data_IF_224826652194
#
_entry.id   IF_224826652194
#
_cell.length_a   1.000
_cell.length_b   1.000
_cell.length_c   1.000
_cell.angle_alpha   90.00
_cell.angle_beta   90.00
_cell.angle_gamma   90.00
#
_symmetry.space_group_name_H-M   'P 1'
#
loop_
_entity.id
_entity.type
_entity.pdbx_description
1 polymer ?
#
# COMPACT_ATOMS: atom_id res chain seq x y z
N UNK A 1 0.73 17.96 39.67
CA UNK A 1 0.16 17.50 38.98
C UNK A 1 1.55 17.97 37.66
N UNK A 2 2.32 16.67 37.25
CA UNK A 2 3.39 16.78 36.07
C UNK A 2 2.52 17.47 34.98
N UNK A 3 3.50 18.65 34.33
CA UNK A 3 2.26 19.33 33.10
C UNK A 3 3.32 18.22 31.75
N UNK A 4 1.99 17.68 31.02
CA UNK A 4 2.52 17.04 29.79
C UNK A 4 3.28 17.87 29.24
N UNK A 5 4.46 17.29 28.68
CA UNK A 5 5.76 17.82 27.99
C UNK A 5 5.18 17.27 26.79
N UNK A 6 4.77 18.61 25.72
CA UNK A 6 4.24 18.60 24.28
C UNK A 6 5.48 17.78 24.12
N UNK A 7 4.95 16.26 23.30
CA UNK A 7 5.35 16.03 22.53
C UNK A 7 5.53 16.43 20.86
N UNK A 8 7.36 17.26 20.57
CA UNK A 8 7.11 17.95 19.55
C UNK A 8 7.79 16.74 18.88
N UNK A 9 7.08 16.90 17.73
CA UNK A 9 7.14 16.12 16.63
C UNK A 9 8.32 16.35 15.53
N UNK A 10 9.30 15.27 15.29
CA UNK A 10 10.35 15.38 14.22
C UNK A 10 10.15 16.04 13.03
N UNK A 11 10.95 17.12 12.92
CA UNK A 11 10.79 17.82 11.24
C UNK A 11 11.80 16.93 10.24
N UNK A 12 11.28 16.19 9.28
CA UNK A 12 11.98 15.92 8.53
C UNK A 12 11.89 16.00 7.29
N UNK A 13 13.20 15.60 6.38
CA UNK A 13 13.39 16.07 4.52
C UNK A 13 11.97 15.89 4.01
N UNK A 14 11.28 14.49 4.49
CA UNK A 14 10.33 14.74 3.90
C UNK A 14 8.71 15.34 4.03
N UNK A 15 9.03 16.09 4.70
CA UNK A 15 7.83 17.03 5.12
C UNK A 15 8.11 18.42 4.33
N UNK A 16 9.48 18.91 4.53
CA UNK A 16 10.17 19.91 4.12
C UNK A 16 9.69 19.83 2.55
N UNK A 17 9.86 18.47 1.86
CA UNK A 17 9.48 18.63 0.54
C UNK A 17 8.01 19.06 -0.05
N UNK A 18 7.37 17.96 1.04
CA UNK A 18 5.99 18.69 0.76
C UNK A 18 5.68 20.28 0.49
N UNK A 19 6.39 20.76 1.35
CA UNK A 19 6.65 22.86 1.53
C UNK A 19 6.55 23.17 0.15
N UNK A 20 7.91 22.27 -0.44
CA UNK A 20 8.42 22.39 -2.13
C UNK A 20 7.37 22.13 -3.29
N UNK A 21 7.32 20.78 -3.05
CA UNK A 21 6.38 20.33 -3.96
C UNK A 21 4.88 21.21 -4.44
N UNK A 22 4.38 21.39 -3.00
CA UNK A 22 3.05 22.12 -2.89
C UNK A 22 3.04 23.94 -3.01
N UNK A 23 4.50 24.36 -2.57
CA UNK A 23 4.64 25.51 -2.73
C UNK A 23 3.80 26.71 -1.75
N UNK A 24 3.70 25.42 -0.52
CA UNK A 24 2.85 26.33 1.03
C UNK A 24 3.62 26.96 1.93
N UNK A 25 4.82 27.20 1.79
CA UNK A 25 5.68 27.73 2.35
C UNK A 25 7.20 28.56 2.09
N UNK A 26 7.69 29.35 1.95
CA UNK A 26 8.64 29.83 2.26
C UNK A 26 9.81 29.42 2.71
N UNK A 27 9.51 28.86 3.96
CA UNK A 27 10.55 28.94 5.10
C UNK A 27 11.40 27.38 4.35
N UNK A 28 11.01 26.77 3.73
CA UNK A 28 11.88 26.09 2.97
C UNK A 28 13.21 26.28 3.12
N UNK A 29 13.50 28.07 2.37
CA UNK A 29 14.72 28.50 1.91
C UNK A 29 15.68 28.87 3.42
N UNK A 30 14.75 28.64 4.33
CA UNK A 30 15.47 29.21 5.39
C UNK A 30 15.90 27.42 6.86
N UNK A 31 15.08 26.89 5.96
CA UNK A 31 15.63 25.24 6.96
C UNK A 31 17.09 24.96 6.26
N UNK A 32 17.81 24.48 7.34
CA UNK A 32 18.78 23.93 7.60
C UNK A 32 18.62 22.76 6.69
N UNK A 33 17.52 21.84 6.61
CA UNK A 33 17.66 20.48 5.74
C UNK A 33 17.77 21.20 4.14
N UNK A 34 19.31 21.26 3.71
CA UNK A 34 18.87 21.42 2.71
C UNK A 34 18.67 20.18 1.97
N UNK A 35 17.50 20.23 0.94
CA UNK A 35 17.34 19.43 0.13
C UNK A 35 18.36 19.82 -1.01
N UNK A 36 19.47 20.11 -0.96
CA UNK A 36 20.52 20.20 -1.83
C UNK A 36 20.43 19.17 -2.88
N UNK A 37 20.02 19.61 -4.23
CA UNK A 37 20.00 18.64 -5.28
C UNK A 37 18.86 18.43 -5.59
N UNK A 38 17.86 18.10 -4.78
CA UNK A 38 16.37 17.52 -4.63
C UNK A 38 15.72 18.53 -5.86
N UNK A 39 15.93 18.50 -7.66
CA UNK A 39 14.92 19.05 -8.21
C UNK A 39 13.76 18.90 -8.68
N UNK A 40 12.50 19.14 -8.06
CA UNK A 40 10.88 18.52 -7.89
C UNK A 40 10.65 18.90 -9.47
N UNK A 41 11.59 19.43 -10.14
CA UNK A 41 11.25 20.27 -11.55
C UNK A 41 10.74 21.83 -11.80
N UNK A 42 9.86 22.03 -12.69
CA UNK A 42 9.64 23.42 -13.20
C UNK A 42 8.22 23.72 -12.10
N UNK A 43 8.00 24.62 -11.87
CA UNK A 43 6.54 25.40 -11.08
C UNK A 43 5.51 25.19 -12.38
N UNK A 44 4.76 24.82 -12.21
CA UNK A 44 3.08 24.90 -13.28
C UNK A 44 3.35 26.06 -13.36
N UNK A 45 3.34 26.77 -14.92
CA UNK A 45 2.93 28.26 -14.86
C UNK A 45 2.16 28.72 -14.31
N UNK A 46 1.75 29.66 -13.70
CA UNK A 46 1.12 30.95 -12.94
C UNK A 46 0.37 29.85 -11.84
N UNK A 47 1.20 29.23 -11.00
CA UNK A 47 1.12 28.16 -10.22
C UNK A 47 2.05 28.01 -8.80
N UNK A 48 1.77 28.16 -7.80
CA UNK A 48 2.85 27.32 -6.61
C UNK A 48 3.19 25.92 -7.03
N UNK A 49 2.83 25.16 -7.57
CA UNK A 49 2.96 23.48 -7.63
C UNK A 49 3.99 23.14 -8.66
N UNK A 50 4.80 22.31 -8.14
CA UNK A 50 5.65 21.69 -8.75
C UNK A 50 5.09 21.06 -10.32
N UNK A 51 5.36 21.07 -11.32
CA UNK A 51 5.36 20.03 -12.53
C UNK A 51 5.49 18.60 -12.27
N UNK A 52 4.89 18.15 -11.56
CA UNK A 52 5.02 16.73 -11.21
C UNK A 52 4.33 15.43 -11.56
N UNK A 53 4.12 14.16 -11.35
CA UNK A 53 3.28 13.27 -10.69
C UNK A 53 3.45 12.74 -9.32
N UNK A 54 2.79 12.67 -8.50
CA UNK A 54 2.85 12.26 -7.01
C UNK A 54 2.27 10.75 -7.44
N UNK A 55 3.15 10.02 -6.97
CA UNK A 55 2.95 7.98 -7.49
C UNK A 55 3.14 7.75 -6.00
N UNK A 56 2.09 7.12 -5.62
CA UNK A 56 2.30 6.18 -4.36
C UNK A 56 1.53 4.40 -4.22
N UNK A 57 2.81 3.97 -3.67
CA UNK A 57 3.04 2.43 -4.19
C UNK A 57 2.83 1.88 -2.69
N UNK A 58 2.20 0.69 -2.76
CA UNK A 58 1.99 -0.31 -1.80
C UNK A 58 2.13 -1.55 -2.09
N UNK A 59 2.71 -2.69 -1.59
CA UNK A 59 3.19 -3.76 -2.23
C UNK A 59 2.94 -4.92 -0.63
N UNK A 60 1.41 -5.23 -0.76
CA UNK A 60 0.91 -6.18 0.29
C UNK A 60 2.08 -7.81 -0.57
N UNK A 61 2.24 -8.83 0.56
CA UNK A 61 2.58 -10.04 0.11
C UNK A 61 2.21 -11.10 1.28
N UNK A 62 2.14 -12.19 0.89
CA UNK A 62 1.94 -13.22 2.24
C UNK A 62 2.92 -13.20 2.97
N UNK A 63 4.07 -12.92 2.78
CA UNK A 63 5.40 -13.32 3.61
C UNK A 63 6.19 -12.54 3.96
N UNK A 64 7.28 -11.82 5.17
CA UNK A 64 8.30 -11.11 4.95
C UNK A 64 9.61 -12.25 3.74
N UNK A 65 9.82 -13.04 3.44
CA UNK A 65 10.14 -13.78 2.01
C UNK A 65 10.09 -13.44 1.28
N UNK A 66 8.69 -13.35 0.92
CA UNK A 66 8.73 -12.87 -0.68
C UNK A 66 8.92 -11.75 -1.14
N UNK A 67 9.39 -10.50 -0.30
CA UNK A 67 9.90 -8.95 -0.53
C UNK A 67 11.57 -9.60 -0.54
N UNK A 68 12.13 -10.62 -0.44
CA UNK A 68 13.46 -11.31 -0.44
C UNK A 68 13.77 -11.74 -1.82
N UNK A 69 13.18 -12.69 -2.12
CA UNK A 69 13.33 -13.29 -3.20
C UNK A 69 11.85 -14.16 -3.93
N UNK A 70 11.73 -12.85 -5.07
CA UNK A 70 10.66 -12.46 -6.64
C UNK A 70 10.44 -13.70 -6.83
N UNK A 71 9.12 -14.00 -6.84
CA UNK A 71 8.55 -15.08 -7.49
C UNK A 71 7.50 -15.10 -7.91
N UNK A 72 7.31 -15.63 -9.49
CA UNK A 72 5.67 -15.89 -9.64
C UNK A 72 4.88 -16.54 -9.37
N UNK A 73 5.64 -17.86 -8.34
CA UNK A 73 4.77 -19.05 -7.48
C UNK A 73 4.24 -18.01 -6.56
N UNK A 74 4.55 -17.01 -6.10
CA UNK A 74 4.18 -16.38 -4.52
C UNK A 74 3.17 -15.42 -5.08
N UNK A 75 2.15 -14.93 -4.04
CA UNK A 75 1.47 -14.19 -3.93
C UNK A 75 1.71 -12.41 -3.76
N UNK A 76 1.12 -11.76 -4.96
CA UNK A 76 1.55 -11.01 -4.29
C UNK A 76 0.46 -9.09 -5.06
N UNK A 77 -0.08 -8.34 -4.50
CA UNK A 77 -0.88 -7.43 -4.40
C UNK A 77 0.21 -5.79 -4.38
N UNK A 78 -0.12 -5.66 -5.66
CA UNK A 78 0.76 -4.14 -5.66
C UNK A 78 -0.13 -3.21 -6.06
N UNK A 79 -0.27 -1.82 -5.44
CA UNK A 79 -1.10 -0.72 -5.66
C UNK A 79 -0.39 0.61 -5.95
N UNK A 80 -1.00 0.85 -7.05
CA UNK A 80 -0.08 2.12 -7.44
C UNK A 80 -1.24 3.53 -7.82
N UNK A 81 -1.04 4.38 -6.86
CA UNK A 81 -1.87 5.51 -7.02
C UNK A 81 -1.22 6.89 -8.05
N UNK A 82 -2.04 7.68 -8.74
CA UNK A 82 -0.83 8.49 -9.27
C UNK A 82 -2.00 9.95 -9.04
N UNK A 83 -0.99 10.94 -8.94
CA UNK A 83 -1.66 12.32 -8.81
C UNK A 83 -1.02 13.17 -9.41
N UNK A 84 -1.85 13.89 -10.91
CA UNK A 84 -1.05 14.90 -11.55
C UNK A 84 -1.09 16.13 -10.75
N UNK A 85 -0.05 16.61 -10.49
CA UNK A 85 0.31 18.06 -9.80
C UNK A 85 -1.11 19.48 -10.67
N UNK A 86 -1.11 19.29 -12.11
CA UNK A 86 -1.64 19.87 -13.26
C UNK A 86 -3.05 19.84 -12.87
N UNK A 87 -3.86 18.31 -12.44
CA UNK A 87 -5.12 18.50 -12.35
C UNK A 87 -5.33 19.32 -10.85
N UNK A 88 -4.66 19.34 -9.78
CA UNK A 88 -4.17 20.18 -9.20
C UNK A 88 -4.77 21.43 -9.11
N UNK A 89 -3.91 21.84 -9.93
CA UNK A 89 -4.25 23.72 -10.67
C UNK A 89 -5.42 23.85 -11.80
N UNK A 90 -5.89 22.77 -11.91
CA UNK A 90 -7.05 23.31 -12.80
C UNK A 90 -8.30 22.75 -11.47
N UNK A 91 -8.17 22.52 -10.91
CA UNK A 91 -9.08 21.95 -9.63
C UNK A 91 -8.97 23.37 -8.94
N UNK A 92 -7.92 24.25 -8.62
CA UNK A 92 -8.35 25.73 -8.45
C UNK A 92 -8.66 26.33 -8.97
N UNK A 93 -8.16 26.79 -10.55
CA UNK A 93 -9.10 27.42 -11.32
C UNK A 93 -9.97 27.46 -11.49
N UNK A 94 -10.96 26.16 -11.93
CA UNK A 94 -12.38 26.18 -12.29
C UNK A 94 -13.04 25.41 -11.03
N UNK A 95 -13.19 26.01 -9.86
CA UNK A 95 -13.49 25.67 -8.67
C UNK A 95 -15.02 25.42 -8.63
N UNK A 96 -15.81 25.62 -9.81
CA UNK A 96 -17.43 26.11 -9.65
C UNK A 96 -17.63 24.12 -9.87
N UNK A 97 -16.69 23.48 -9.86
CA UNK A 97 -17.10 22.41 -10.22
C UNK A 97 -16.81 21.16 -9.01
N UNK A 98 -17.25 20.42 -8.11
CA UNK A 98 -17.59 20.02 -6.81
C UNK A 98 -17.33 18.41 -7.29
N UNK A 99 -17.97 17.89 -8.40
CA UNK A 99 -17.62 16.70 -8.95
C UNK A 99 -16.36 15.97 -8.91
N UNK A 100 -15.27 17.22 -9.76
CA UNK A 100 -14.26 16.43 -10.05
C UNK A 100 -12.77 16.59 -9.27
N UNK A 101 -13.36 16.56 -8.06
CA UNK A 101 -12.33 16.34 -7.08
C UNK A 101 -12.25 14.52 -6.42
N UNK A 102 -13.36 14.12 -6.66
CA UNK A 102 -13.68 12.52 -6.62
C UNK A 102 -13.01 11.46 -7.76
N UNK A 103 -12.32 12.37 -8.76
CA UNK A 103 -11.69 11.30 -9.85
C UNK A 103 -9.97 11.64 -10.28
N UNK A 104 -9.65 12.70 -9.30
CA UNK A 104 -7.71 13.26 -9.97
C UNK A 104 -6.88 12.09 -9.15
N UNK A 105 -7.01 11.54 -8.12
CA UNK A 105 -6.44 9.94 -7.66
C UNK A 105 -6.85 8.83 -9.03
N UNK A 106 -5.97 8.82 -9.53
CA UNK A 106 -6.03 7.26 -10.40
C UNK A 106 -4.97 6.41 -9.53
N UNK A 107 -6.08 5.10 -9.57
CA UNK A 107 -5.82 4.15 -8.75
C UNK A 107 -5.93 2.85 -9.76
N UNK A 108 -4.66 1.84 -8.98
CA UNK A 108 -4.74 0.95 -10.22
C UNK A 108 -4.22 -0.41 -8.97
N UNK A 109 -4.76 -1.34 -9.40
CA UNK A 109 -4.46 -2.93 -8.61
C UNK A 109 -3.58 -3.82 -9.37
N UNK A 110 -2.70 -4.44 -8.83
CA UNK A 110 -1.83 -5.47 -9.78
C UNK A 110 -2.30 -6.85 -8.64
N UNK A 111 -1.83 -7.97 -9.16
CA UNK A 111 -1.78 -8.73 -8.98
C UNK A 111 -1.19 -9.98 -9.44
N UNK A 112 -0.48 -10.75 -8.79
CA UNK A 112 0.65 -11.61 -9.21
C UNK A 112 0.13 -12.91 -8.06
N UNK A 113 0.02 -14.69 -8.76
CA UNK A 113 -0.26 -15.33 -8.16
C UNK A 113 -1.52 -16.17 -8.91
N UNK A 114 -2.59 -17.05 -8.13
CA UNK A 114 -3.59 -17.54 -8.85
C UNK A 114 -5.29 -17.55 -7.80
N UNK A 115 -6.05 -18.17 -8.28
CA UNK A 115 -7.04 -18.77 -7.52
C UNK A 115 -8.08 -18.03 -6.77
N UNK A 116 -7.81 -18.02 -5.39
CA UNK A 116 -8.81 -17.45 -3.70
C UNK A 116 -7.66 -16.18 -3.67
N UNK A 117 -6.81 -15.77 -4.08
CA UNK A 117 -6.00 -14.98 -3.88
C UNK A 117 -6.34 -13.47 -4.58
N UNK A 118 -6.54 -13.84 -5.56
CA UNK A 118 -6.82 -13.10 -7.15
C UNK A 118 -8.58 -12.66 -7.18
N UNK A 119 -9.12 -13.53 -6.72
CA UNK A 119 -10.74 -13.52 -6.34
C UNK A 119 -10.92 -12.33 -4.61
N UNK A 120 -9.57 -13.04 -4.12
CA UNK A 120 -10.25 -11.85 -2.58
C UNK A 120 -9.28 -10.22 -2.81
N UNK A 121 -8.56 -10.15 -3.75
CA UNK A 121 -7.56 -8.72 -4.04
C UNK A 121 -8.68 -7.73 -5.01
N UNK A 122 -9.34 -8.74 -5.70
CA UNK A 122 -10.53 -7.93 -6.55
C UNK A 122 -11.29 -7.70 -6.26
N UNK A 123 -12.27 -8.35 -5.53
CA UNK A 123 -13.50 -8.32 -3.90
C UNK A 123 -13.53 -6.88 -3.26
N UNK A 124 -12.34 -6.33 -2.93
CA UNK A 124 -11.41 -5.61 -2.03
C UNK A 124 -11.10 -4.30 -2.55
N UNK A 125 -10.88 -4.23 -3.71
CA UNK A 125 -10.09 -2.95 -4.25
C UNK A 125 -11.38 -1.92 -4.78
N UNK A 126 -11.21 -0.61 -4.22
CA UNK A 126 -12.80 0.04 -4.20
C UNK A 126 -12.48 1.14 -5.67
N UNK A 127 -11.45 1.43 -6.21
CA UNK A 127 -10.75 1.93 -7.16
C UNK A 127 -11.01 2.25 -8.73
N UNK A 128 -11.09 0.91 -8.84
CA UNK A 128 -11.32 -0.05 -10.33
C UNK A 128 -10.96 -1.49 -10.34
N UNK A 129 -10.76 -2.04 -11.50
CA UNK A 129 -10.58 -3.28 -11.45
C UNK A 129 -9.25 -3.70 -11.02
N UNK A 130 -8.87 -4.91 -10.79
CA UNK A 130 -7.82 -5.30 -10.50
C UNK A 130 -6.95 -6.36 -12.05
N UNK A 131 -5.98 -6.04 -11.93
CA UNK A 131 -5.51 -6.81 -13.02
C UNK A 131 -4.42 -7.86 -12.85
N UNK A 132 -4.09 -9.35 -13.30
CA UNK A 132 -3.47 -10.04 -12.44
C UNK A 132 -2.84 -10.17 -13.95
N UNK A 133 -0.90 -10.28 -13.55
CA UNK A 133 0.00 -9.52 -14.59
C UNK A 133 1.07 -10.30 -13.66
N UNK A 134 2.46 -10.96 -14.44
CA UNK A 134 3.75 -11.72 -13.64
C UNK A 134 4.39 -10.26 -13.35
N UNK A 135 5.64 -10.83 -12.77
CA UNK A 135 7.24 -9.57 -12.56
C UNK A 135 7.16 -8.71 -13.55
N UNK A 136 8.07 -9.70 -14.75
CA UNK A 136 7.90 -9.43 -16.13
C UNK A 136 7.35 -8.29 -16.64
N UNK A 137 6.10 -8.21 -16.59
CA UNK A 137 4.89 -6.80 -16.78
C UNK A 137 5.16 -5.57 -16.08
N UNK A 138 5.34 -5.40 -14.55
CA UNK A 138 4.85 -4.39 -13.85
C UNK A 138 5.92 -3.32 -14.31
N UNK A 139 7.11 -3.79 -14.28
CA UNK A 139 7.78 -2.71 -15.23
C UNK A 139 6.92 -1.84 -16.52
N UNK A 140 6.87 -2.25 -17.35
CA UNK A 140 5.87 -1.78 -18.37
C UNK A 140 4.57 -1.05 -17.75
N UNK A 141 4.04 -1.96 -17.01
CA UNK A 141 3.00 -1.40 -16.60
C UNK A 141 2.90 0.06 -15.57
N UNK A 142 3.95 0.08 -14.94
CA UNK A 142 4.47 1.14 -14.13
C UNK A 142 4.85 2.50 -14.87
N UNK A 143 5.58 2.22 -16.23
CA UNK A 143 6.20 3.24 -16.84
C UNK A 143 4.58 3.46 -17.84
N UNK A 144 3.81 2.89 -18.39
CA UNK A 144 2.69 3.20 -18.88
C UNK A 144 1.74 4.28 -17.93
N UNK A 145 1.84 4.09 -16.38
CA UNK A 145 1.24 4.83 -15.73
C UNK A 145 1.70 6.32 -15.44
N UNK A 146 2.84 6.10 -15.61
CA UNK A 146 3.72 7.45 -15.36
C UNK A 146 4.10 8.56 -16.26
N UNK A 147 4.10 7.61 -17.68
CA UNK A 147 4.16 8.19 -19.16
C UNK A 147 6.01 8.90 -18.87
N UNK A 148 5.44 9.68 -19.78
CA UNK A 148 7.11 10.85 -19.69
C UNK A 148 7.16 11.55 -18.90
N UNK A 149 6.07 11.86 -18.09
CA UNK A 149 6.14 12.68 -16.61
C UNK A 149 7.17 12.84 -15.63
N UNK A 150 7.73 13.65 -15.35
CA UNK A 150 8.58 13.65 -14.12
C UNK A 150 7.81 12.98 -13.26
N UNK A 151 7.92 12.33 -11.96
CA UNK A 151 7.36 12.08 -11.01
C UNK A 151 8.26 11.95 -9.47
N UNK A 152 7.75 12.02 -8.16
CA UNK A 152 7.98 10.99 -7.09
C UNK A 152 7.40 10.01 -6.76
N UNK A 153 8.23 9.32 -5.88
CA UNK A 153 7.33 8.15 -5.08
C UNK A 153 7.06 8.25 -3.57
N UNK A 154 6.06 7.83 -3.32
CA UNK A 154 5.48 8.08 -2.07
C UNK A 154 5.21 6.90 -1.74
N UNK A 155 5.94 6.26 -0.02
CA UNK A 155 5.64 5.40 0.42
C UNK A 155 4.61 5.33 2.06
N UNK A 156 4.28 4.43 2.62
CA UNK A 156 4.13 4.54 4.20
C UNK A 156 4.89 3.15 4.40
N UNK A 157 6.68 3.80 4.81
CA UNK A 157 7.15 3.25 5.56
C UNK A 157 7.76 2.39 4.54
N UNK A 158 8.99 2.93 3.70
CA UNK A 158 9.86 2.65 2.47
C UNK A 158 10.75 1.60 2.19
N UNK A 159 11.05 0.81 3.26
CA UNK A 159 12.23 -0.10 3.32
C UNK A 159 11.76 -1.28 2.16
N UNK A 160 10.40 -2.25 2.12
CA UNK A 160 10.24 -3.42 2.20
C UNK A 160 9.93 -3.38 0.83
N UNK A 161 8.71 -2.25 0.54
CA UNK A 161 8.43 -1.99 -0.94
C UNK A 161 9.52 -1.50 -1.91
N UNK A 162 9.98 -0.77 -1.58
CA UNK A 162 11.41 -0.07 -2.22
C UNK A 162 12.54 -0.93 -2.70
N UNK A 163 12.53 -2.09 -2.05
CA UNK A 163 13.67 -3.08 -1.97
C UNK A 163 12.71 -4.42 -3.52
N UNK A 164 11.37 -4.26 -3.57
CA UNK A 164 10.93 -5.08 -4.48
C UNK A 164 11.00 -4.03 -5.85
N UNK A 165 10.44 -2.65 -5.87
CA UNK A 165 11.04 -1.78 -6.96
C UNK A 165 12.15 -1.92 -7.59
N UNK A 166 13.29 -1.67 -6.35
CA UNK A 166 14.63 -1.79 -7.10
C UNK A 166 15.12 -2.79 -7.78
N UNK A 167 14.75 -4.14 -7.36
CA UNK A 167 15.31 -5.16 -7.73
C UNK A 167 13.92 -5.60 -9.61
N UNK A 168 13.15 -5.00 -9.95
CA UNK A 168 12.68 -4.73 -11.06
C UNK A 168 12.81 -3.85 -11.41
N UNK A 169 14.18 -2.64 -11.23
CA UNK A 169 14.70 -1.84 -11.97
C UNK A 169 13.25 -0.60 -12.63
N UNK A 170 12.75 -0.80 -11.36
CA UNK A 170 11.38 0.54 -11.21
C UNK A 170 11.96 1.95 -10.12
N UNK A 171 11.78 2.94 -10.67
CA UNK A 171 11.69 4.02 -9.62
C UNK A 171 12.98 4.75 -9.33
N UNK A 172 13.76 4.26 -10.48
CA UNK A 172 15.68 4.87 -10.59
C UNK A 172 15.48 6.38 -11.09
N UNK A 173 14.42 6.46 -11.68
CA UNK A 173 13.80 7.71 -12.43
C UNK A 173 13.40 9.06 -11.61
N UNK A 174 12.84 8.67 -10.31
CA UNK A 174 12.07 9.12 -9.11
C UNK A 174 13.25 10.68 -8.82
N UNK A 175 12.07 11.92 -9.12
CA UNK A 175 12.78 12.91 -8.50
C UNK A 175 13.44 13.15 -6.67
N UNK A 176 12.40 12.15 -6.19
CA UNK A 176 12.20 12.11 -4.74
C UNK A 176 11.90 11.01 -4.19
N UNK A 177 12.17 10.48 -3.30
CA UNK A 177 11.42 9.46 -2.06
C UNK A 177 10.90 9.97 -1.12
N UNK A 178 9.50 9.89 -0.65
CA UNK A 178 8.78 10.42 0.50
C UNK A 178 8.59 9.28 1.12
N UNK A 179 8.60 9.58 2.46
CA UNK A 179 7.81 8.22 3.41
C UNK A 179 6.90 9.52 4.29
N UNK A 180 5.73 8.83 4.66
CA UNK A 180 4.78 9.28 5.16
C UNK A 180 4.61 9.28 6.55
N UNK A 181 5.41 7.66 6.97
CA UNK A 181 5.82 7.65 8.10
C UNK A 181 6.60 8.68 8.77
N UNK A 182 7.86 9.16 8.36
CA UNK A 182 8.69 10.40 8.36
C UNK A 182 7.34 11.87 8.06
N UNK A 183 7.07 11.78 7.50
CA UNK A 183 6.74 13.20 6.50
C UNK A 183 5.78 13.43 7.53
N UNK A 184 4.89 12.16 8.65
CA UNK A 184 3.62 12.38 9.47
C UNK A 184 3.99 13.15 10.90
N UNK A 185 5.63 13.05 11.33
CA UNK A 185 6.00 12.95 12.47
C UNK A 185 5.84 14.76 12.87
N UNK A 186 6.48 15.47 12.17
CA UNK A 186 6.10 16.68 12.64
C UNK A 186 4.27 17.82 12.57
N UNK A 187 3.58 17.61 11.34
CA UNK A 187 2.48 18.04 11.45
C UNK A 187 1.80 16.91 12.10
N UNK A 188 1.95 16.26 12.76
CA UNK A 188 0.90 15.95 13.69
C UNK A 188 1.34 15.63 15.04
N UNK A 189 2.39 16.42 15.88
CA UNK A 189 2.83 16.33 16.71
C UNK A 189 3.28 14.92 17.84
N UNK A 190 4.09 14.27 16.64
CA UNK A 190 4.26 12.50 17.16
C UNK A 190 5.53 12.45 17.62
N UNK A 191 5.79 11.77 18.58
CA UNK A 191 7.45 11.45 18.46
C UNK A 191 7.42 9.90 17.45
N UNK A 192 6.34 9.44 17.67
CA UNK A 192 6.46 8.08 17.28
C UNK A 192 5.98 7.92 15.65
N UNK A 193 6.42 7.00 14.61
CA UNK A 193 5.76 6.58 13.66
C UNK A 193 4.46 6.21 13.57
N UNK A 194 3.09 6.80 13.21
CA UNK A 194 2.09 5.80 13.19
C UNK A 194 1.68 4.89 11.97
N UNK A 195 0.99 3.94 12.52
CA UNK A 195 0.23 3.25 11.55
C UNK A 195 -0.41 3.71 10.25
N UNK A 196 -1.05 3.50 9.24
CA UNK A 196 -1.92 3.60 8.30
C UNK A 196 -2.99 4.14 8.46
N UNK A 197 -3.42 3.18 9.58
CA UNK A 197 -4.94 3.08 10.06
C UNK A 197 -4.46 4.58 11.33
N UNK A 198 -4.06 4.53 11.77
CA UNK A 198 -4.02 5.86 12.81
C UNK A 198 -3.78 7.25 12.23
N UNK A 199 -2.99 7.32 11.37
CA UNK A 199 -2.56 8.64 10.47
C UNK A 199 -3.73 8.95 9.82
N UNK A 200 -4.57 7.95 9.05
CA UNK A 200 -5.82 8.38 8.36
C UNK A 200 -6.86 8.75 9.38
N UNK A 201 -6.93 7.90 10.69
CA UNK A 201 -8.04 8.35 11.45
C UNK A 201 -7.74 10.11 11.95
N UNK A 202 -6.40 10.03 11.99
CA UNK A 202 -6.15 11.48 12.86
C UNK A 202 -5.97 12.29 12.39
N UNK A 203 -5.85 12.32 10.54
CA UNK A 203 -5.88 13.13 9.56
C UNK A 203 -7.95 13.38 8.88
N UNK A 204 -9.08 12.63 9.87
CA UNK A 204 -9.83 12.62 9.22
C UNK A 204 -10.43 12.13 7.96
N UNK A 205 -9.60 11.01 7.50
CA UNK A 205 -9.97 10.96 6.21
C UNK A 205 -10.47 9.17 6.39
N UNK A 206 -11.72 9.22 6.27
CA UNK A 206 -12.52 7.86 6.03
C UNK A 206 -11.97 7.00 5.02
N UNK A 207 -11.63 6.22 5.43
CA UNK A 207 -11.17 4.46 4.64
C UNK A 207 -11.84 3.43 4.94
N UNK A 208 -11.60 2.59 3.93
CA UNK A 208 -12.37 1.19 4.00
C UNK A 208 -11.80 -0.15 3.32
N UNK A 209 -11.24 -1.29 3.31
CA UNK A 209 -10.59 -2.07 3.02
C UNK A 209 -9.29 -2.09 2.96
N UNK A 210 -8.93 -1.54 3.70
CA UNK A 210 -7.27 -1.78 4.01
C UNK A 210 -6.47 -2.87 4.03
N UNK A 211 -5.39 -2.96 4.06
CA UNK A 211 -4.77 -4.32 3.73
C UNK A 211 -5.26 -5.17 2.02
N UNK A 212 -5.43 -4.03 1.43
CA UNK A 212 -5.38 -4.14 -0.76
C UNK A 212 -4.89 -3.01 -1.16
N UNK A 213 -3.57 -3.23 -1.26
CA UNK A 213 -2.69 -2.55 -1.60
C UNK A 213 -2.82 -1.70 -2.52
N UNK A 214 -4.20 -1.57 -3.91
CA UNK A 214 -4.63 -0.20 -4.33
C UNK A 214 -5.16 0.64 -3.50
N UNK A 215 -6.00 0.35 -2.65
CA UNK A 215 -6.49 1.28 -1.47
C UNK A 215 -5.68 1.66 -0.72
N UNK A 216 -4.66 1.35 -0.18
CA UNK A 216 -3.44 1.38 0.66
C UNK A 216 -2.89 2.66 0.14
N UNK A 217 -2.10 2.63 -1.13
CA UNK A 217 -1.53 3.75 -1.88
C UNK A 217 -2.44 4.56 -1.93
N UNK A 218 -3.84 4.95 -2.58
CA UNK A 218 -4.76 5.43 -2.55
C UNK A 218 -4.89 6.13 -1.22
N UNK A 219 -5.43 5.79 -0.31
CA UNK A 219 -5.02 6.73 1.27
C UNK A 219 -3.94 6.80 1.27
N UNK A 220 -3.02 6.47 1.29
CA UNK A 220 -1.39 7.13 1.54
C UNK A 220 -1.54 8.43 0.54
N UNK A 221 -1.74 9.16 -0.48
CA UNK A 221 -1.79 9.58 -1.00
C UNK A 221 -2.49 10.89 -0.59
N UNK A 222 -4.22 10.75 -0.44
CA UNK A 222 -4.86 11.32 0.31
C UNK A 222 -4.15 11.69 1.85
N UNK A 223 -3.91 11.02 2.85
CA UNK A 223 -2.91 11.60 3.90
C UNK A 223 -2.06 12.45 3.66
N UNK A 224 -0.87 11.87 2.40
CA UNK A 224 0.05 13.26 2.05
C UNK A 224 -0.05 14.57 1.96
N UNK A 225 -1.66 14.49 1.25
CA UNK A 225 -2.49 16.13 0.95
C UNK A 225 -2.63 16.47 2.30
N UNK A 226 -3.61 16.03 3.03
CA UNK A 226 -3.86 16.53 4.54
C UNK A 226 -2.41 16.64 5.66
N UNK A 227 -1.67 15.93 5.12
CA UNK A 227 0.24 16.44 5.83
C UNK A 227 0.61 17.84 5.59
N UNK A 228 0.87 18.22 4.36
CA UNK A 228 0.43 19.36 3.87
C UNK A 228 -0.77 20.29 4.49
N UNK A 229 -1.50 20.19 4.41
CA UNK A 229 -2.71 21.21 5.59
C UNK A 229 -1.86 21.22 6.74
N UNK A 230 -2.12 19.88 7.06
CA UNK A 230 -1.97 20.21 8.74
C UNK A 230 -0.38 21.33 8.87
N UNK A 231 0.37 20.74 8.25
CA UNK A 231 2.07 21.12 8.06
C UNK A 231 1.84 22.77 8.42
N UNK A 232 1.07 23.43 7.26
CA UNK A 232 0.82 24.57 7.55
C UNK A 232 0.56 25.03 8.42
N UNK A 233 -0.91 25.11 8.99
CA UNK A 233 -1.26 25.11 10.35
C UNK A 233 -0.89 25.34 11.37
N UNK A 234 0.16 24.44 11.55
CA UNK A 234 1.12 24.29 12.72
C UNK A 234 2.19 25.71 12.17
N UNK A 235 2.51 25.80 11.71
CA UNK A 235 3.56 27.35 11.07
C UNK A 235 3.18 28.43 11.39
N UNK A 236 2.34 28.60 12.29
CA UNK A 236 1.35 29.96 12.33
C UNK A 236 1.42 30.88 11.98
N UNK A 237 1.48 30.75 10.41
CA UNK A 237 2.20 32.12 9.53
C UNK A 237 0.72 31.80 8.99
N UNK A 238 0.45 33.36 8.78
CA UNK A 238 -0.71 33.60 7.77
C UNK A 238 -0.73 33.27 5.53
N UNK A 239 -1.53 32.78 5.75
CA UNK A 239 -0.74 32.13 4.27
C UNK A 239 -1.35 33.20 3.45
N UNK A 240 -0.64 33.26 2.15
CA UNK A 240 -1.18 34.04 0.83
C UNK A 240 -2.42 33.94 0.42
N UNK A 241 -3.30 34.32 -0.56
CA UNK A 241 -3.97 33.90 -0.85
C UNK A 241 -3.84 32.82 -2.38
N UNK A 242 -2.50 32.37 -2.37
CA UNK A 242 -2.61 31.59 -3.62
C UNK A 242 -2.10 30.37 -2.55
N UNK A 243 -1.68 30.60 -1.41
CA UNK A 243 -1.09 29.29 -0.87
C UNK A 243 -2.55 28.63 -0.42
N UNK A 244 -3.54 29.46 0.38
CA UNK A 244 -4.69 29.21 0.77
C UNK A 244 -5.40 28.63 0.40
N UNK A 245 -5.71 29.13 -1.45
CA UNK A 245 -6.04 28.18 -2.24
C UNK A 245 -5.30 26.78 -2.99
N UNK A 246 -4.25 26.34 -2.48
CA UNK A 246 -3.30 25.64 -2.91
C UNK A 246 -4.10 24.95 -1.27
N UNK A 247 -3.96 24.76 -0.36
CA UNK A 247 -4.17 24.23 0.67
C UNK A 247 -5.61 24.10 0.82
N UNK A 248 -6.76 24.44 0.60
CA UNK A 248 -8.19 24.15 0.16
C UNK A 248 -8.40 23.17 -0.73
N UNK A 249 -7.54 23.00 -2.06
CA UNK A 249 -7.65 22.27 -3.07
C UNK A 249 -7.19 21.16 -2.75
N UNK A 250 -5.72 20.70 -1.75
CA UNK A 250 -5.46 19.74 -1.14
C UNK A 250 -6.28 19.28 -0.18
N UNK A 251 -6.71 19.67 0.54
CA UNK A 251 -7.58 19.49 2.13
C UNK A 251 -9.23 18.92 0.84
N UNK A 252 -10.25 19.18 -0.25
CA UNK A 252 -10.98 18.46 -0.60
C UNK A 252 -10.71 17.68 -1.36
N UNK A 253 -9.47 17.50 -1.89
CA UNK A 253 -9.26 16.01 -2.75
C UNK A 253 -8.92 15.21 -1.64
N UNK A 254 -7.83 15.50 -1.00
CA UNK A 254 -7.76 14.61 0.55
C UNK A 254 -9.18 14.04 1.23
N UNK A 255 -10.43 14.86 1.52
CA UNK A 255 -11.82 14.43 2.07
C UNK A 255 -12.62 14.03 1.20
N UNK A 256 -12.83 14.08 -0.20
CA UNK A 256 -13.42 13.69 -1.39
C UNK A 256 -13.94 12.13 -1.63
N UNK A 257 -14.94 11.99 -1.02
CA UNK A 257 -15.78 10.98 -0.81
C UNK A 257 -15.25 9.69 -1.65
N UNK A 258 -15.16 8.36 -0.86
CA UNK A 258 -14.94 7.06 -1.70
C UNK A 258 -15.74 6.46 -2.18
N UNK A 259 -15.37 5.58 -3.19
CA UNK A 259 -16.26 4.14 -3.21
C UNK A 259 -16.70 3.79 -2.45
N UNK A 260 -18.26 3.23 -2.05
CA UNK A 260 -18.16 2.40 -0.98
C UNK A 260 -18.03 0.71 -1.01
N UNK A 261 -17.79 -0.04 -0.24
CA UNK A 261 -17.50 -1.49 -0.45
C UNK A 261 -19.06 -1.97 -1.35
N UNK A 262 -18.26 -2.67 -1.98
CA UNK A 262 -19.77 -3.88 -2.79
C UNK A 262 -20.81 -4.18 -1.31
N UNK A 263 -21.31 -4.62 -1.59
CA UNK A 263 -22.63 -5.03 -0.26
C UNK A 263 -21.86 -6.43 -0.49
N UNK A 264 -21.78 -7.04 1.30
CA UNK A 264 -21.65 -8.40 1.39
C UNK A 264 -22.66 -9.14 0.52
N UNK A 265 -22.41 -10.52 -0.31
CA UNK A 265 -23.35 -11.43 -0.60
C UNK A 265 -23.73 -11.87 0.88
N UNK A 266 -25.13 -11.64 0.38
CA UNK A 266 -26.24 -12.22 1.73
C UNK A 266 -25.70 -13.08 2.71
N UNK A 267 -25.73 -13.50 3.66
CA UNK A 267 -25.44 -14.68 3.95
C UNK A 267 -26.23 -15.62 3.10
N UNK A 268 -25.68 -17.12 2.55
CA UNK A 268 -26.24 -18.01 1.97
C UNK A 268 -26.85 -18.41 3.01
N UNK A 269 -28.91 -19.00 2.98
CA UNK A 269 -29.39 -19.38 3.54
C UNK A 269 -28.67 -20.71 4.55
N UNK A 270 -28.52 -20.91 5.83
CA UNK A 270 -27.82 -22.29 6.36
C UNK A 270 -28.82 -22.95 5.42
N UNK A 271 -27.10 -23.79 5.05
CA UNK A 271 -27.41 -25.08 4.10
C UNK A 271 -27.50 -25.89 5.17
N UNK A 272 -29.17 -26.72 5.10
CA UNK A 272 -29.70 -27.25 5.75
C UNK A 272 -28.97 -28.59 6.20
N UNK A 273 -28.11 -29.39 6.99
CA UNK A 273 -27.07 -29.77 7.28
C UNK A 273 -27.80 -31.08 6.61
N UNK A 274 -27.73 -31.69 5.10
CA UNK A 274 -28.17 -32.94 5.22
C UNK A 274 -27.71 -33.97 5.85
N UNK A 275 -28.12 -35.02 6.89
CA UNK A 275 -27.38 -35.46 7.84
C UNK A 275 -26.63 -36.05 7.22
N UNK A 276 -25.14 -35.71 8.32
CA UNK A 276 -24.02 -36.33 7.29
C UNK A 276 -24.64 -37.91 7.42
N UNK A 277 -24.20 -38.66 6.15
CA UNK A 277 -24.29 -40.04 6.31
C UNK A 277 -23.08 -40.59 6.98
N UNK A 278 -23.00 -41.76 8.09
CA UNK A 278 -22.13 -41.82 8.44
C UNK A 278 -20.67 -42.07 7.46
N UNK A 279 -19.93 -41.06 7.82
CA UNK A 279 -17.91 -41.75 7.23
C UNK A 279 -18.32 -43.33 7.14
N UNK A 280 -18.50 -43.78 5.80
CA UNK A 280 -17.77 -44.97 6.07
C UNK A 280 -16.51 -45.01 6.53
N UNK A 281 -15.88 -45.23 7.97
CA UNK A 281 -15.03 -45.45 8.39
C UNK A 281 -13.41 -46.31 7.46
N UNK A 282 -12.51 -45.41 6.96
CA UNK A 282 -11.63 -46.25 5.80
C UNK A 282 -11.19 -47.52 6.21
N UNK A 283 -12.28 -48.59 5.90
CA UNK A 283 -12.18 -50.02 6.17
C UNK A 283 -10.74 -50.48 5.55
N UNK A 284 -10.25 -49.95 4.84
CA UNK A 284 -9.58 -49.80 3.56
C UNK A 284 -8.15 -50.17 4.10
N UNK A 285 -7.83 -48.43 4.68
CA UNK A 285 -6.45 -48.16 5.25
C UNK A 285 -6.42 -49.13 6.67
N UNK A 286 -7.38 -49.26 7.61
CA UNK A 286 -7.40 -50.32 8.83
C UNK A 286 -6.47 -51.55 8.16
N UNK A 287 -7.30 -52.12 7.20
CA UNK A 287 -7.20 -53.66 6.95
C UNK A 287 -5.77 -53.78 6.04
N UNK A 288 -5.52 -52.40 5.56
CA UNK A 288 -3.79 -52.07 4.81
C UNK A 288 -3.12 -51.77 5.66
N UNK A 289 -3.34 -51.95 7.10
CA UNK A 289 -2.36 -51.74 8.14
C UNK A 289 -2.23 -53.07 8.98
N UNK A 290 -3.45 -53.57 8.80
CA UNK A 290 -3.22 -54.90 9.68
C UNK A 290 -2.27 -55.76 8.47
N UNK A 291 -2.79 -56.35 7.11
CA UNK A 291 -1.65 -56.65 6.30
C UNK A 291 -0.38 -56.49 6.33
N UNK A 292 -0.15 -55.61 7.04
CA UNK A 292 1.29 -54.84 6.72
C UNK A 292 1.91 -55.59 7.88
N UNK A 293 1.45 -55.48 9.43
CA UNK A 293 1.99 -56.04 10.33
C UNK A 293 2.09 -57.68 10.42
N UNK A 294 1.01 -58.38 9.75
CA UNK A 294 0.79 -59.54 9.39
C UNK A 294 2.43 -59.97 8.45
N UNK A 295 2.48 -59.15 7.54
CA UNK A 295 3.38 -59.49 6.65
C UNK A 295 4.84 -59.27 7.91
N UNK A 296 4.79 -58.16 8.48
CA UNK A 296 6.43 -58.54 9.26
C UNK A 296 6.64 -59.06 10.40
N UNK A 297 4.95 -59.48 10.86
CA UNK A 297 5.28 -60.90 11.86
C UNK A 297 5.72 -62.67 11.30
N UNK A 298 5.33 -62.34 9.92
CA UNK A 298 5.51 -63.80 9.25
C UNK A 298 7.10 -63.68 8.79
N UNK A 299 7.69 -62.39 7.96
CA UNK A 299 9.11 -62.40 8.06
C UNK A 299 10.43 -62.33 8.80
N UNK A 300 9.77 -61.79 10.52
CA UNK A 300 10.94 -62.41 11.45
C UNK A 300 10.38 -63.55 11.93
N UNK A 301 9.83 -64.23 11.87
CA UNK A 301 9.54 -65.61 11.95
C UNK A 301 10.34 -66.53 11.03
N UNK A 302 10.38 -66.15 9.98
CA UNK A 302 11.22 -66.77 8.48
C UNK A 302 12.47 -66.52 8.68
N UNK A 303 12.72 -65.42 9.56
CA UNK A 303 14.14 -65.19 9.60
C UNK A 303 14.96 -65.79 11.01
N UNK A 304 14.04 -65.90 11.33
CA UNK A 304 14.46 -67.02 13.24
C UNK A 304 14.69 -68.10 13.02
N UNK A 305 13.65 -68.79 12.27
CA UNK A 305 13.91 -70.13 11.40
C UNK A 305 15.08 -70.72 10.49
N UNK A 306 15.73 -69.63 9.60
CA UNK A 306 16.82 -69.87 9.10
C UNK A 306 18.08 -69.61 9.87
N UNK A 307 17.92 -69.01 11.33
CA UNK A 307 19.74 -69.00 11.79
C UNK A 307 19.78 -70.06 12.75
N UNK A 308 18.65 -70.97 13.02
CA UNK A 308 18.64 -71.77 13.53
C UNK A 308 19.10 -73.28 13.22
N UNK A 309 19.52 -73.69 11.55
CA UNK A 309 19.46 -74.74 11.03
C UNK A 309 21.21 -75.12 10.36
N UNK A 310 21.57 -73.87 11.05
CA UNK A 310 23.48 -73.96 10.99
C UNK A 310 24.44 -74.69 11.76
N UNK A 311 24.33 -75.40 12.62
CA UNK A 311 25.28 -75.72 13.31
C UNK A 311 24.86 -77.56 13.43
N UNK A 312 25.19 -78.04 12.56
CA UNK A 312 26.11 -79.25 12.29
C UNK A 312 27.30 -79.46 11.87
#
# INVERSE_FOLDING_TARGET
>A
MPALQAQTGTLYPDTVALRHIFGYSDYSLRSTFALDNTEFGPRIEGSLLADVLVVSVDIDTGSLESYRVLSDERQYSIGISVLDTRDIQRNIINSAQDQWSRHIIQSFQFTIGQGKYVGRARGRFLFGDTKTITFSELKPEFEAVVGARSYILVFHGVSEDMRVLRQLGIGQQARCILDTTKASQFPLQRSSKPSSEVMLETLGIHFDNLHAAGNDAHFVLKALLMLAVRDAQIQHVVPSKDVLSVLTALERIARAPTPAPAPKPLPKPPRVKRPKQPKKQDTARKRRRARRKLERETQALEQSATVSGGDL
#
